data_IF_626839842778
#
_entry.id   IF_626839842778
#
_cell.length_a   1.000
_cell.length_b   1.000
_cell.length_c   1.000
_cell.angle_alpha   90.00
_cell.angle_beta   90.00
_cell.angle_gamma   90.00
#
_symmetry.space_group_name_H-M   'P 1'
#
loop_
_entity.id
_entity.type
_entity.pdbx_description
1 polymer ?
#
# COMPACT_ATOMS: atom_id res chain seq x y z
N UNK A 1 -11.64 2.88 18.31
CA UNK A 1 -10.58 2.62 17.10
C UNK A 1 -10.31 4.02 16.78
N UNK A 2 -9.36 4.73 16.50
CA UNK A 2 -8.95 6.60 16.87
C UNK A 2 -9.42 6.57 14.97
N UNK A 3 -10.11 7.89 15.11
CA UNK A 3 -11.08 8.04 13.64
C UNK A 3 -10.01 8.98 13.18
N UNK A 4 -8.60 9.75 13.68
CA UNK A 4 -8.36 11.00 12.81
C UNK A 4 -7.06 10.76 12.18
N UNK A 5 -6.74 9.70 11.52
CA UNK A 5 -5.77 9.34 10.83
C UNK A 5 -4.33 9.70 11.10
N UNK A 6 -4.23 9.65 12.81
CA UNK A 6 -2.87 9.72 13.40
C UNK A 6 -2.95 9.16 14.45
N UNK A 7 -1.45 8.73 14.74
CA UNK A 7 -1.18 8.28 16.81
C UNK A 7 -0.18 8.39 17.64
N UNK A 8 -0.04 8.62 18.70
CA UNK A 8 0.89 9.11 18.77
C UNK A 8 2.32 7.89 18.73
N UNK A 9 3.55 8.00 18.73
CA UNK A 9 4.88 7.46 18.61
C UNK A 9 4.61 6.17 19.43
N UNK A 10 4.51 6.40 20.77
CA UNK A 10 4.34 5.85 21.70
C UNK A 10 3.83 4.46 21.57
N UNK A 11 2.43 4.46 21.08
CA UNK A 11 1.68 3.07 20.88
C UNK A 11 2.80 2.39 20.15
N UNK A 12 3.35 2.69 19.28
CA UNK A 12 4.47 1.70 18.35
C UNK A 12 5.97 1.70 18.87
N UNK A 13 5.89 2.48 19.79
CA UNK A 13 7.37 1.88 20.29
C UNK A 13 7.96 1.40 22.17
N UNK A 14 6.16 1.98 22.58
CA UNK A 14 6.33 1.14 23.68
C UNK A 14 7.04 2.27 24.76
N UNK A 15 7.41 3.64 24.56
CA UNK A 15 8.48 4.71 24.82
C UNK A 15 7.16 5.89 25.68
N UNK A 16 7.65 6.09 26.68
CA UNK A 16 7.05 7.00 27.17
C UNK A 16 7.23 8.67 26.53
N UNK A 17 8.46 8.29 26.50
CA UNK A 17 9.10 9.44 25.45
C UNK A 17 8.77 10.13 24.53
N UNK A 18 7.79 9.49 23.50
CA UNK A 18 7.50 9.17 22.30
C UNK A 18 5.78 10.02 22.21
N UNK A 19 5.60 10.21 23.62
CA UNK A 19 4.11 10.50 23.55
C UNK A 19 3.10 11.84 22.92
N UNK A 20 4.69 12.02 22.73
CA UNK A 20 4.02 14.06 21.90
C UNK A 20 4.61 13.60 20.29
N UNK A 21 5.40 12.85 19.84
CA UNK A 21 5.39 12.45 18.62
C UNK A 21 4.64 11.83 18.06
N UNK A 22 4.25 11.85 16.79
CA UNK A 22 3.10 11.18 15.60
C UNK A 22 3.85 10.24 14.71
N UNK A 23 3.02 9.40 14.52
CA UNK A 23 2.87 8.58 13.42
C UNK A 23 1.38 9.22 12.46
N UNK A 24 1.52 9.48 11.02
CA UNK A 24 0.43 9.99 10.37
C UNK A 24 -0.22 8.79 8.82
N UNK A 25 -1.25 8.46 9.17
CA UNK A 25 -1.38 7.51 7.86
C UNK A 25 -1.76 8.30 6.70
N UNK A 26 -0.83 7.45 5.75
CA UNK A 26 -0.86 7.72 4.21
C UNK A 26 -1.05 6.80 3.18
N UNK A 27 -1.16 6.78 2.15
CA UNK A 27 -1.89 5.78 0.81
C UNK A 27 -2.23 6.09 -0.08
N UNK A 28 -2.73 4.97 -0.93
CA UNK A 28 -3.34 5.44 -2.03
C UNK A 28 -4.66 5.72 -1.74
N UNK A 29 -4.98 5.82 -2.87
CA UNK A 29 -6.59 6.45 -3.04
C UNK A 29 -7.61 4.74 -3.11
N UNK A 30 -8.73 4.92 -2.70
CA UNK A 30 -9.90 3.50 -3.00
C UNK A 30 -9.58 3.31 -4.31
N UNK A 31 -9.52 3.58 -5.39
CA UNK A 31 -9.22 3.32 -6.33
C UNK A 31 -8.30 2.10 -6.54
N UNK A 32 -6.77 2.26 -5.91
CA UNK A 32 -6.08 0.91 -5.66
C UNK A 32 -6.28 -0.05 -5.00
N UNK A 33 -6.10 -1.18 -5.98
CA UNK A 33 -5.92 -2.73 -5.23
C UNK A 33 -5.05 -2.81 -4.38
N UNK A 34 -3.69 -1.80 -4.19
CA UNK A 34 -2.87 -2.08 -2.42
C UNK A 34 -3.20 -1.49 -1.91
N UNK A 35 -4.52 -0.46 -1.90
CA UNK A 35 -5.40 -0.05 -0.54
C UNK A 35 -6.49 -1.42 -0.47
N UNK A 36 -7.03 -1.91 -1.18
CA UNK A 36 -8.22 -2.74 -0.91
C UNK A 36 -7.44 -4.11 -0.53
N UNK A 37 -6.50 -4.69 -0.94
CA UNK A 37 -5.87 -5.85 -0.04
C UNK A 37 -5.26 -5.53 1.24
N UNK A 38 -4.71 -4.18 1.49
CA UNK A 38 -4.01 -4.17 2.81
C UNK A 38 -5.48 -4.25 4.27
N UNK A 39 -6.51 -3.30 3.55
CA UNK A 39 -8.04 -3.15 4.32
C UNK A 39 -8.54 -4.33 4.35
N UNK A 40 -8.51 -5.46 3.32
CA UNK A 40 -9.27 -6.83 3.85
C UNK A 40 -8.38 -7.54 4.36
N UNK A 41 -7.17 -7.92 3.85
CA UNK A 41 -5.78 -8.32 4.74
C UNK A 41 -6.24 -7.92 6.71
N UNK A 42 -6.28 -6.66 6.68
CA UNK A 42 -6.39 -6.75 8.00
C UNK A 42 -7.89 -6.21 8.72
N UNK A 43 -8.79 -6.73 8.02
CA UNK A 43 -10.25 -7.18 8.22
C UNK A 43 -10.62 -5.55 8.45
N UNK A 44 -10.25 -4.59 7.79
CA UNK A 44 -11.09 -3.06 7.58
C UNK A 44 -11.74 -3.58 6.71
N UNK A 45 -12.76 -2.99 6.93
CA UNK A 45 -14.25 -2.97 5.80
C UNK A 45 -13.27 -2.00 4.26
N UNK A 46 -13.36 -2.76 3.18
CA UNK A 46 -12.52 -1.71 2.16
C UNK A 46 -13.53 -0.51 1.67
N UNK A 47 -14.80 -0.14 1.80
CA UNK A 47 -15.42 0.67 1.39
C UNK A 47 -15.31 1.93 2.95
N UNK A 48 -15.33 1.17 3.76
CA UNK A 48 -14.89 2.44 4.47
C UNK A 48 -13.83 3.45 4.55
N UNK A 49 -14.90 4.39 4.90
CA UNK A 49 -13.56 5.71 4.65
C UNK A 49 -12.34 5.75 5.94
N UNK A 50 -11.24 5.79 4.89
CA UNK A 50 -10.06 6.43 6.06
C UNK A 50 -9.42 7.86 6.35
N UNK A 51 -9.30 8.31 7.43
CA UNK A 51 -8.57 9.41 7.17
C UNK A 51 -7.25 9.15 6.79
N UNK A 52 -6.94 9.92 5.97
CA UNK A 52 -5.28 10.12 5.28
C UNK A 52 -4.98 11.57 4.92
N UNK A 53 -3.70 11.66 5.13
CA UNK A 53 -2.79 12.84 5.14
C UNK A 53 -1.69 12.78 3.65
N UNK A 54 -2.31 14.02 2.80
CA UNK A 54 -1.45 14.68 1.82
C UNK A 54 -0.28 14.95 1.91
N UNK A 55 0.93 14.81 1.56
CA UNK A 55 2.24 15.32 1.73
C UNK A 55 2.94 16.34 0.78
N UNK A 56 3.33 17.47 0.91
CA UNK A 56 4.34 18.53 0.22
C UNK A 56 5.66 17.58 -0.35
N UNK A 57 5.94 16.59 0.22
CA UNK A 57 7.20 16.15 -0.39
C UNK A 57 7.58 15.35 -1.53
N UNK A 58 8.44 15.59 -2.66
CA UNK A 58 8.70 15.23 -3.65
C UNK A 58 9.60 13.81 -3.21
N UNK A 59 10.28 13.71 -2.64
CA UNK A 59 11.44 12.20 -1.99
C UNK A 59 12.22 12.64 -1.41
N UNK A 60 12.74 14.15 -0.74
CA UNK A 60 14.21 14.60 0.05
C UNK A 60 13.30 14.77 1.39
N UNK A 61 12.93 16.04 1.32
CA UNK A 61 11.97 16.51 2.73
C UNK A 61 10.61 16.33 2.60
N UNK A 62 10.03 16.02 3.72
CA UNK A 62 8.56 16.64 4.01
C UNK A 62 8.98 17.89 5.51
N UNK A 63 7.74 18.56 4.73
CA UNK A 63 7.47 19.86 5.35
C UNK A 63 5.90 20.26 5.55
N UNK A 64 4.76 19.40 5.16
CA UNK A 64 3.88 19.88 4.89
C UNK A 64 3.27 18.31 5.24
N UNK A 65 1.80 17.81 6.11
CA UNK A 65 1.11 17.03 5.96
C UNK A 65 -0.12 18.25 5.99
N UNK A 66 -1.74 17.58 5.18
CA UNK A 66 -2.87 18.03 5.33
C UNK A 66 -3.32 16.55 4.90
N UNK A 67 -4.31 17.34 5.80
CA UNK A 67 -5.74 15.88 5.90
C UNK A 67 -5.85 15.95 4.51
N UNK A 68 -6.40 14.79 3.49
CA UNK A 68 -6.43 14.90 1.69
C UNK A 68 -7.84 15.74 1.59
N UNK A 69 -7.87 16.92 0.86
CA UNK A 69 -9.28 17.57 0.59
C UNK A 69 -10.09 16.85 -0.22
N UNK A 70 -11.32 17.12 -0.63
CA UNK A 70 -12.23 16.41 -1.44
C UNK A 70 -11.75 17.08 -2.70
N UNK A 71 -12.11 16.23 -3.67
CA UNK A 71 -11.75 16.91 -5.31
C UNK A 71 -10.32 16.74 -5.25
N UNK A 72 -9.53 16.56 -4.81
CA UNK A 72 -7.88 16.34 -5.26
C UNK A 72 -7.52 15.51 -6.39
N UNK A 73 -8.54 16.00 -7.67
CA UNK A 73 -8.38 15.39 -8.99
C UNK A 73 -8.20 13.94 -9.23
N UNK A 74 -6.93 13.65 -9.63
CA UNK A 74 -6.77 11.89 -9.81
C UNK A 74 -6.56 11.15 -8.22
N UNK A 75 -5.95 12.36 -7.05
CA UNK A 75 -6.08 11.59 -6.24
C UNK A 75 -7.46 11.62 -5.58
N UNK A 76 -8.41 11.80 -5.62
CA UNK A 76 -9.91 12.49 -4.69
C UNK A 76 -10.08 10.73 -4.99
N UNK A 77 -11.15 10.52 -4.20
CA UNK A 77 -11.86 8.82 -3.69
C UNK A 77 -12.45 8.91 -4.85
N UNK A 78 -12.31 7.34 -5.68
CA UNK A 78 -13.14 7.60 -7.23
C UNK A 78 -13.53 6.19 -6.75
N UNK A 79 -14.27 5.75 -5.85
CA UNK A 79 -14.83 4.55 -5.68
C UNK A 79 -16.34 5.03 -4.44
N UNK A 80 -16.98 4.30 -4.27
CA UNK A 80 -18.36 4.12 -3.26
C UNK A 80 -18.97 5.58 -3.09
N UNK A 81 -18.50 6.52 -4.23
CA UNK A 81 -18.99 7.88 -3.77
C UNK A 81 -18.89 8.62 -2.54
N UNK A 82 -17.46 8.16 -1.77
CA UNK A 82 -16.69 8.60 -0.67
C UNK A 82 -15.71 9.37 -0.77
N UNK A 83 -15.52 10.32 -1.85
CA UNK A 83 -15.26 11.40 -1.99
C UNK A 83 -15.45 13.07 -0.87
N UNK A 84 -14.58 12.49 0.24
CA UNK A 84 -15.09 12.89 1.52
C UNK A 84 -13.33 13.67 1.71
N UNK A 85 -13.11 14.73 3.25
CA UNK A 85 -11.92 15.05 3.77
C UNK A 85 -11.68 13.80 4.24
N UNK A 86 -9.91 13.41 4.15
CA UNK A 86 -9.11 12.59 4.60
C UNK A 86 -9.32 10.79 3.41
N UNK A 87 -10.17 11.01 2.83
CA UNK A 87 -10.61 9.43 2.31
C UNK A 87 -9.61 9.72 0.72
N UNK A 88 -9.73 10.57 0.66
CA UNK A 88 -8.21 10.70 -0.53
C UNK A 88 -6.81 9.93 -0.65
N UNK A 89 -6.10 9.83 -1.54
CA UNK A 89 -4.92 9.35 -1.72
C UNK A 89 -4.07 8.84 -3.03
N UNK A 90 -2.84 8.87 -3.12
CA UNK A 90 -1.75 8.94 -4.02
C UNK A 90 -2.66 7.86 -4.93
N UNK A 91 -3.06 8.58 -6.46
CA UNK A 91 -3.54 7.97 -7.46
C UNK A 91 -2.34 6.61 -7.71
N UNK A 92 -1.25 7.23 -7.48
CA UNK A 92 0.14 6.36 -8.41
C UNK A 92 1.23 5.74 -7.10
N UNK A 93 1.80 4.53 -7.44
CA UNK A 93 2.77 3.86 -6.45
C UNK A 93 3.88 4.96 -6.26
N UNK A 94 4.81 5.40 -7.57
CA UNK A 94 5.90 6.28 -7.33
C UNK A 94 5.15 7.61 -6.55
N UNK A 95 3.94 7.82 -6.36
CA UNK A 95 3.61 9.16 -5.41
C UNK A 95 3.52 9.26 -4.28
N UNK A 96 3.31 7.80 -3.46
CA UNK A 96 3.58 7.24 -2.65
C UNK A 96 4.99 7.06 -2.11
N UNK A 97 5.47 5.99 -3.04
CA UNK A 97 7.31 6.35 -2.83
C UNK A 97 8.11 7.52 -2.11
N UNK A 98 7.57 8.77 -3.16
CA UNK A 98 8.24 10.01 -2.91
C UNK A 98 8.08 10.50 -1.58
N UNK A 99 6.82 10.36 -1.24
CA UNK A 99 6.33 10.68 0.34
C UNK A 99 7.26 9.67 1.30
N UNK A 100 7.29 8.25 1.28
CA UNK A 100 7.49 7.56 1.81
C UNK A 100 9.38 7.67 2.04
N UNK A 101 9.97 7.67 0.87
CA UNK A 101 11.18 8.08 1.31
C UNK A 101 11.63 9.27 1.99
N UNK A 102 10.60 10.24 2.42
CA UNK A 102 11.24 11.89 2.42
C UNK A 102 11.81 11.98 4.24
N UNK A 103 12.74 12.32 4.23
CA UNK A 103 13.15 12.75 5.72
C UNK A 103 11.89 14.04 6.59
N UNK A 104 11.46 14.07 7.63
CA UNK A 104 11.03 14.88 8.54
C UNK A 104 11.73 15.55 9.38
N UNK A 105 11.71 16.86 9.40
CA UNK A 105 12.87 18.05 10.54
C UNK A 105 11.32 18.71 11.39
N UNK A 106 10.79 19.87 10.91
CA UNK A 106 9.83 20.13 11.19
C UNK A 106 8.83 20.64 10.35
N UNK A 107 7.91 19.71 10.28
CA UNK A 107 6.51 19.38 9.79
C UNK A 107 5.13 20.33 10.52
N UNK A 108 4.87 21.10 9.67
CA UNK A 108 3.53 21.51 10.02
C UNK A 108 2.56 21.15 9.59
N UNK A 109 1.32 20.33 9.85
CA UNK A 109 -0.08 19.79 9.79
C UNK A 109 -1.47 20.59 9.63
N UNK A 110 -1.97 20.80 8.70
CA UNK A 110 -3.10 21.28 7.96
C UNK A 110 -4.43 20.21 7.86
N UNK A 111 -5.53 20.66 8.58
CA UNK A 111 -6.68 20.42 8.05
C UNK A 111 -7.20 20.53 6.80
N UNK A 112 -7.97 20.06 6.53
CA UNK A 112 -8.43 19.73 4.75
C UNK A 112 -8.61 21.08 4.18
N UNK A 113 -9.27 22.31 5.02
CA UNK A 113 -9.23 23.53 4.16
C UNK A 113 -8.43 24.51 4.08
N UNK A 114 -6.88 23.65 4.63
CA UNK A 114 -5.61 24.35 4.98
C UNK A 114 -5.83 24.87 6.22
N UNK A 115 -6.27 24.97 7.08
CA UNK A 115 -5.91 25.76 8.43
C UNK A 115 -5.30 24.64 9.42
N UNK A 116 -4.32 25.45 9.98
CA UNK A 116 -3.36 24.67 10.49
C UNK A 116 -3.88 24.32 11.73
N UNK A 117 -3.83 22.48 12.14
CA UNK A 117 -4.00 21.84 13.42
C UNK A 117 -3.34 22.74 14.34
N UNK A 118 -4.04 22.15 15.58
CA UNK A 118 -3.75 22.91 16.90
C UNK A 118 -2.23 22.07 17.70
N UNK A 119 -0.74 21.93 16.90
CA UNK A 119 0.07 21.43 17.59
C UNK A 119 1.50 21.81 16.38
N UNK A 120 2.14 22.03 17.57
CA UNK A 120 3.63 22.84 17.55
C UNK A 120 4.27 21.78 16.01
N UNK A 121 4.57 22.44 15.31
CA UNK A 121 5.59 22.30 14.01
C UNK A 121 6.79 21.41 14.40
N UNK A 122 6.98 20.13 13.76
CA UNK A 122 8.16 18.67 14.90
C UNK A 122 8.50 17.79 14.03
N UNK A 123 9.03 16.80 14.09
CA UNK A 123 9.69 15.83 13.31
C UNK A 123 8.51 14.78 13.68
N UNK A 124 7.51 14.34 12.87
CA UNK A 124 6.45 13.14 12.32
C UNK A 124 6.60 11.97 11.41
N UNK A 125 6.70 10.97 11.68
CA UNK A 125 6.99 9.61 11.37
C UNK A 125 5.26 9.53 10.71
N UNK A 126 5.91 8.92 9.03
CA UNK A 126 4.32 8.83 7.83
C UNK A 126 4.32 6.98 8.02
N UNK A 127 3.08 6.68 7.85
CA UNK A 127 2.72 4.93 7.74
C UNK A 127 2.24 4.82 6.90
N UNK A 128 2.24 3.81 5.92
CA UNK A 128 1.50 3.71 4.40
C UNK A 128 1.77 2.38 4.31
N UNK A 129 0.98 1.49 2.62
CA UNK A 129 1.10 0.86 2.66
C UNK A 129 1.48 0.66 0.89
N UNK A 130 2.69 -0.63 0.64
CA UNK A 130 2.97 -0.03 -0.79
C UNK A 130 2.90 -1.57 -1.68
N UNK A 131 3.15 -1.21 -2.59
CA UNK A 131 3.42 -2.60 -3.37
C UNK A 131 4.68 -3.14 -3.18
N UNK A 132 5.50 -4.44 -3.29
CA UNK A 132 6.61 -4.88 -2.80
C UNK A 132 7.93 -3.59 -3.40
N UNK A 133 7.73 -3.48 -5.04
CA UNK A 133 8.40 -2.87 -5.64
C UNK A 133 8.96 -1.42 -5.09
N UNK A 134 7.44 -0.78 -4.61
CA UNK A 134 7.45 0.34 -4.28
C UNK A 134 7.98 0.60 -3.00
N UNK A 135 8.17 -0.13 -2.33
CA UNK A 135 8.43 -0.64 -0.96
C UNK A 135 10.30 -0.25 -0.94
N UNK A 136 10.65 -1.17 -1.91
CA UNK A 136 12.11 -1.23 -1.97
C UNK A 136 12.81 -0.03 -2.14
N UNK A 137 11.78 1.16 -3.28
CA UNK A 137 12.30 1.93 -3.84
C UNK A 137 12.03 2.94 -3.00
N UNK A 138 11.42 2.88 -1.56
CA UNK A 138 10.82 3.78 -0.41
C UNK A 138 12.40 3.48 0.32
N UNK A 139 12.66 2.28 0.66
CA UNK A 139 13.77 1.81 1.23
C UNK A 139 15.32 2.09 0.72
N UNK A 140 15.30 1.91 -0.75
CA UNK A 140 16.63 2.11 -1.20
C UNK A 140 16.84 3.95 -0.87
N UNK A 141 16.28 4.32 -0.97
CA UNK A 141 16.17 6.33 -1.18
C UNK A 141 17.18 6.63 -0.04
N UNK A 142 17.53 5.97 0.86
CA UNK A 142 18.40 6.76 1.93
C UNK A 142 18.31 7.29 2.54
N UNK A 143 16.71 7.94 2.84
CA UNK A 143 16.70 8.94 3.60
C UNK A 143 15.61 8.85 4.95
N UNK A 144 16.05 7.24 5.24
CA UNK A 144 15.45 6.32 6.55
C UNK A 144 14.13 5.68 6.36
N UNK A 145 13.10 5.88 4.96
CA UNK A 145 12.45 4.47 4.45
C UNK A 145 12.21 3.48 5.48
N UNK A 146 11.41 2.66 5.88
CA UNK A 146 12.02 1.17 6.46
C UNK A 146 10.44 0.79 6.10
N UNK A 147 10.46 -0.83 6.04
CA UNK A 147 9.39 -1.48 6.11
C UNK A 147 9.07 -2.06 7.40
N UNK A 148 7.42 -2.33 7.77
CA UNK A 148 7.25 -2.72 9.34
C UNK A 148 7.52 -4.41 8.67
N UNK A 149 7.75 -5.05 9.65
CA UNK A 149 7.04 -6.68 9.87
C UNK A 149 5.42 -6.72 10.27
N UNK A 150 5.30 -7.94 9.24
CA UNK A 150 3.57 -8.49 9.53
C UNK A 150 3.84 -9.81 10.05
N UNK A 151 2.60 -10.46 10.71
CA UNK A 151 2.92 -11.55 11.23
C UNK A 151 4.25 -11.74 12.16
N UNK A 152 5.25 -11.12 12.37
CA UNK A 152 6.52 -11.45 12.77
C UNK A 152 7.17 -11.13 12.21
N UNK A 153 6.89 -11.34 10.77
CA UNK A 153 8.09 -11.58 9.46
C UNK A 153 8.45 -10.63 8.59
N UNK A 154 9.77 -9.92 8.91
CA UNK A 154 10.20 -8.57 7.95
C UNK A 154 10.53 -9.13 6.62
N UNK A 155 9.69 -8.18 5.65
CA UNK A 155 10.31 -8.38 4.35
C UNK A 155 11.69 -7.96 3.69
N UNK A 156 12.05 -8.30 2.95
CA UNK A 156 13.67 -8.32 2.73
C UNK A 156 13.51 -8.44 1.43
N UNK A 157 14.88 -7.56 0.73
CA UNK A 157 15.13 -7.23 -0.47
C UNK A 157 16.60 -8.06 -0.65
N UNK A 158 17.06 -8.29 -1.85
CA UNK A 158 18.20 -8.31 -2.70
C UNK A 158 18.10 -7.71 -4.41
N UNK A 159 18.93 -6.73 -3.94
CA UNK A 159 18.61 -5.51 -5.39
C UNK A 159 17.67 -4.71 -5.16
N UNK A 160 16.97 -5.36 -6.53
CA UNK A 160 15.54 -4.89 -7.22
C UNK A 160 14.15 -5.93 -6.68
N UNK A 161 14.40 -6.91 -5.86
CA UNK A 161 14.31 -8.36 -5.84
C UNK A 161 13.43 -8.72 -4.82
N UNK A 162 12.51 -9.18 -4.24
CA UNK A 162 11.97 -9.78 -2.80
C UNK A 162 13.33 -10.68 -2.32
N UNK A 163 13.91 -10.61 -1.14
CA UNK A 163 14.59 -11.71 -0.99
C UNK A 163 14.22 -13.34 -1.50
N UNK A 164 14.93 -14.47 -1.33
CA UNK A 164 14.47 -15.63 -1.25
C UNK A 164 13.57 -16.40 0.33
N UNK A 165 14.07 -15.17 1.02
CA UNK A 165 13.44 -15.70 2.41
C UNK A 165 11.88 -15.21 2.47
N UNK A 166 11.95 -13.77 1.92
CA UNK A 166 10.54 -13.14 2.10
C UNK A 166 9.31 -14.27 1.15
N UNK A 167 10.58 -14.29 -0.14
CA UNK A 167 9.18 -15.43 -0.83
C UNK A 167 8.96 -16.52 -0.30
N UNK A 168 9.59 -17.37 0.29
CA UNK A 168 9.71 -18.58 1.31
C UNK A 168 8.49 -18.01 2.35
N UNK A 169 8.31 -17.06 3.04
CA UNK A 169 7.77 -16.67 3.79
C UNK A 169 6.15 -16.84 3.24
N UNK A 170 5.77 -16.02 1.95
CA UNK A 170 4.56 -15.64 1.71
C UNK A 170 4.00 -17.19 0.87
N UNK A 171 4.73 -18.00 0.17
CA UNK A 171 4.28 -19.33 0.12
C UNK A 171 4.33 -20.56 0.78
N UNK A 172 4.81 -19.87 2.08
CA UNK A 172 4.84 -21.10 2.93
C UNK A 172 3.09 -20.29 4.05
N UNK A 173 2.98 -19.48 3.98
CA UNK A 173 1.84 -18.81 4.74
C UNK A 173 2.42 -17.76 5.69
N UNK A 174 3.81 -17.74 6.22
CA UNK A 174 4.32 -16.76 7.53
C UNK A 174 3.87 -15.41 7.14
N UNK A 175 3.79 -14.79 5.81
CA UNK A 175 3.28 -13.21 5.81
C UNK A 175 2.69 -13.89 4.49
N UNK A 176 1.20 -12.99 5.56
CA UNK A 176 -0.50 -13.08 4.77
C UNK A 176 -0.73 -11.62 4.02
N UNK A 177 0.14 -10.44 4.18
CA UNK A 177 -0.21 -9.36 3.29
C UNK A 177 -0.04 -9.47 2.06
N UNK A 178 -0.96 -10.18 1.34
CA UNK A 178 -0.77 -10.04 -0.33
C UNK A 178 -2.33 -10.72 -0.94
N UNK A 179 -2.70 -10.08 -2.04
CA UNK A 179 -3.91 -10.64 -2.96
C UNK A 179 -3.42 -11.16 -4.27
N UNK A 180 -5.01 -11.72 -4.73
CA UNK A 180 -4.57 -11.47 -6.11
C UNK A 180 -4.37 -10.46 -7.42
N UNK A 181 -4.04 -10.67 -7.76
CA UNK A 181 -3.54 -9.97 -9.43
C UNK A 181 -4.89 -10.19 -10.22
N UNK A 182 -5.43 -9.72 -10.37
CA UNK A 182 -6.56 -10.45 -11.34
C UNK A 182 -6.63 -9.64 -12.49
N UNK A 183 -6.23 -10.16 -13.78
CA UNK A 183 -5.80 -9.70 -15.36
C UNK A 183 -6.86 -9.32 -16.06
N UNK A 184 -7.31 -8.71 -16.65
CA UNK A 184 -8.71 -8.17 -17.79
C UNK A 184 -7.99 -8.01 -18.91
N UNK A 185 -8.63 -8.74 -19.85
CA UNK A 185 -8.82 -8.13 -21.19
C UNK A 185 -9.55 -6.85 -21.36
N UNK A 186 -9.01 -5.86 -22.32
CA UNK A 186 -9.20 -4.89 -22.54
C UNK A 186 -10.24 -4.54 -23.54
N UNK A 187 -10.28 -5.69 -24.32
CA UNK A 187 -10.85 -6.03 -25.54
C UNK A 187 -12.18 -7.24 -24.58
N UNK A 188 -13.64 -7.18 -24.83
CA UNK A 188 -14.30 -8.39 -25.42
C UNK A 188 -14.08 -9.42 -26.10
N UNK A 189 -13.77 -10.03 -25.14
CA UNK A 189 -13.27 -12.04 -26.01
C UNK A 189 -14.47 -11.86 -26.34
N UNK A 190 -14.72 -12.18 -28.30
CA UNK A 190 -15.79 -12.46 -28.56
C UNK A 190 -15.77 -14.33 -28.78
N UNK A 191 -16.78 -14.65 -28.10
CA UNK A 191 -17.20 -16.31 -27.72
C UNK A 191 -17.44 -16.86 -28.70
N UNK A 192 -17.92 -15.73 -30.45
CA UNK A 192 -18.69 -16.48 -31.34
C UNK A 192 -17.43 -17.64 -32.65
N UNK A 193 -16.08 -17.59 -31.91
CA UNK A 193 -15.64 -18.01 -32.79
C UNK A 193 -14.78 -19.15 -32.01
N UNK A 194 -14.26 -20.62 -32.30
CA UNK A 194 -14.18 -21.85 -31.60
C UNK A 194 -12.74 -22.02 -30.63
N UNK A 195 -13.28 -22.24 -29.60
CA UNK A 195 -12.38 -22.40 -28.59
C UNK A 195 -10.71 -21.53 -28.75
N UNK A 196 -10.32 -20.65 -29.40
CA UNK A 196 -9.29 -20.30 -30.08
C UNK A 196 -8.71 -19.04 -29.63
N UNK A 197 -9.56 -18.00 -29.53
CA UNK A 197 -8.78 -16.97 -28.69
C UNK A 197 -8.86 -16.93 -27.15
N UNK A 198 -9.80 -17.52 -26.21
CA UNK A 198 -10.00 -17.63 -25.25
C UNK A 198 -8.51 -18.63 -24.91
N UNK A 199 -8.52 -19.65 -25.14
CA UNK A 199 -7.16 -20.42 -25.17
C UNK A 199 -5.87 -20.03 -25.18
N UNK A 200 -5.63 -19.18 -26.23
CA UNK A 200 -4.94 -18.33 -26.51
C UNK A 200 -4.20 -17.14 -25.21
N UNK A 201 -5.56 -16.40 -25.13
CA UNK A 201 -5.41 -15.79 -23.85
C UNK A 201 -4.65 -16.24 -22.62
N UNK A 202 -5.79 -17.34 -22.51
CA UNK A 202 -5.98 -17.73 -21.31
C UNK A 202 -4.03 -18.51 -21.01
N UNK A 203 -3.46 -19.00 -22.66
CA UNK A 203 -2.02 -19.94 -22.41
C UNK A 203 -1.09 -18.71 -22.37
N UNK A 204 -1.77 -17.61 -23.32
CA UNK A 204 -0.81 -16.42 -23.19
C UNK A 204 -0.26 -15.59 -21.73
N UNK A 205 -1.55 -15.76 -20.78
CA UNK A 205 -1.35 -15.19 -19.57
C UNK A 205 -0.40 -16.40 -18.78
N UNK A 206 -0.74 -17.22 -18.90
CA UNK A 206 -0.48 -18.69 -17.85
C UNK A 206 1.05 -18.77 -18.07
N UNK A 207 1.20 -18.85 -19.52
CA UNK A 207 2.84 -19.10 -19.53
C UNK A 207 4.08 -18.04 -19.41
N UNK A 208 3.24 -16.73 -19.53
CA UNK A 208 3.63 -15.08 -19.14
C UNK A 208 4.37 -15.23 -17.70
N UNK A 209 2.96 -15.66 -17.18
CA UNK A 209 2.80 -15.48 -15.29
C UNK A 209 3.87 -16.43 -14.98
N UNK A 210 5.31 -16.30 -15.08
CA UNK A 210 6.25 -17.39 -14.77
C UNK A 210 7.11 -16.80 -13.58
N UNK A 211 8.02 -17.18 -12.72
CA UNK A 211 8.92 -16.73 -11.77
C UNK A 211 9.85 -15.73 -12.40
N UNK A 212 10.39 -16.43 -13.82
CA UNK A 212 11.47 -15.63 -14.53
C UNK A 212 10.23 -13.45 -14.75
N UNK A 213 9.48 -14.36 -15.45
CA UNK A 213 8.84 -13.03 -16.11
C UNK A 213 8.06 -12.11 -14.84
N UNK A 214 7.40 -12.20 -13.89
CA UNK A 214 6.58 -11.82 -12.77
C UNK A 214 8.11 -10.94 -11.97
N UNK A 215 9.36 -11.51 -11.43
CA UNK A 215 10.59 -11.18 -10.63
C UNK A 215 9.93 -10.22 -9.62
N UNK A 216 9.61 -9.16 -9.13
CA UNK A 216 8.97 -8.52 -7.77
C UNK A 216 7.71 -7.88 -7.68
N UNK A 217 7.11 -8.10 -9.22
CA UNK A 217 5.65 -7.90 -9.05
C UNK A 217 4.65 -8.81 -8.52
N UNK A 218 5.09 -9.83 -8.43
CA UNK A 218 4.12 -10.89 -8.10
C UNK A 218 5.08 -12.64 -8.09
N UNK A 219 3.93 -13.37 -7.07
CA UNK A 219 4.61 -14.37 -7.12
C UNK A 219 3.63 -15.40 -7.77
N UNK A 220 3.90 -16.54 -8.98
CA UNK A 220 2.70 -17.30 -9.86
C UNK A 220 2.07 -17.83 -8.76
N UNK A 221 0.72 -18.15 -8.74
CA UNK A 221 -0.06 -19.10 -8.43
C UNK A 221 0.29 -20.33 -8.05
N UNK A 222 0.87 -20.95 -8.71
CA UNK A 222 1.61 -22.04 -9.54
C UNK A 222 2.89 -22.39 -8.17
N UNK A 223 3.42 -21.91 -7.49
CA UNK A 223 4.35 -21.58 -6.53
C UNK A 223 3.56 -21.42 -5.09
N UNK A 224 2.54 -21.12 -4.67
CA UNK A 224 2.17 -20.97 -4.01
C UNK A 224 1.84 -22.68 -3.19
N UNK A 225 2.90 -23.16 -2.64
CA UNK A 225 2.88 -24.69 -1.96
C UNK A 225 1.99 -25.00 -1.06
N UNK A 226 1.57 -24.40 0.15
CA UNK A 226 1.16 -24.57 1.34
C UNK A 226 -0.28 -23.61 1.37
N UNK A 227 -0.20 -22.76 0.67
CA UNK A 227 -1.71 -21.69 0.97
C UNK A 227 -2.27 -21.25 0.06
N UNK A 228 -3.46 -21.13 0.20
CA UNK A 228 -4.72 -20.36 -0.78
C UNK A 228 -5.37 -19.34 0.04
N UNK A 229 -6.23 -18.45 -0.34
CA UNK A 229 -7.51 -17.69 -0.06
C UNK A 229 -8.27 -17.96 -0.61
N UNK A 230 -9.81 -18.10 -0.39
CA UNK A 230 -10.86 -18.40 -0.89
C UNK A 230 -11.31 -16.74 -1.83
N UNK A 231 -10.80 -15.88 -1.39
CA UNK A 231 -11.23 -14.30 -1.81
C UNK A 231 -10.01 -13.41 -1.22
N UNK A 232 -9.88 -12.18 -1.81
CA UNK A 232 -8.98 -11.55 -0.96
C UNK A 232 -9.68 -10.74 0.13
N UNK A 233 -8.56 -10.64 1.62
CA UNK A 233 -9.09 -10.89 2.86
C UNK A 233 -9.56 -11.80 3.31
N UNK A 234 -9.58 -12.97 2.63
CA UNK A 234 -9.85 -14.56 3.20
C UNK A 234 -9.19 -15.02 4.13
N UNK A 235 -9.16 -15.74 5.12
CA UNK A 235 -7.89 -16.72 5.76
C UNK A 235 -6.97 -17.17 5.02
N UNK A 236 -5.96 -17.12 5.30
CA UNK A 236 -5.02 -17.91 4.58
C UNK A 236 -5.13 -19.39 5.24
N UNK A 237 -5.29 -20.62 4.43
CA UNK A 237 -5.54 -21.91 4.14
C UNK A 237 -4.53 -22.96 3.62
N UNK A 238 -3.65 -24.03 4.67
CA UNK A 238 -3.34 -24.82 3.79
C UNK A 238 -3.88 -25.37 2.42
#
# INVERSE_FOLDING_TARGET
MFIQGFQPLSLFTGLDADQSSYVFLTGRNDGSGTRTTFLAETGYPIARTLNQYKSDSNGTTLTKLQVWPTGDGSNASTIWNTDTEGNGGYSSGSGLTNVMKAASGNVTVYEADGATVSFEPAPVSILGYQSTKDANDSVAGGNGGRVLSYNGFNVTYTGSDISAATRKAIINGQYTMWGYEHLYSRTAVNFTTPANDLDRLYKTIRDGCTAANLSNSGIPLSEMTVVSRTTDGGVVAP
#
